data_IF_994278739895
#
_entry.id   IF_994278739895
#
_cell.length_a   1.000
_cell.length_b   1.000
_cell.length_c   1.000
_cell.angle_alpha   90.00
_cell.angle_beta   90.00
_cell.angle_gamma   90.00
#
_symmetry.space_group_name_H-M   'P 1'
#
loop_
_entity.id
_entity.type
_entity.pdbx_description
1 polymer ?
#
# COMPACT_ATOMS: atom_id res chain seq x y z
N UNK A 1 24.29 -51.79 3.38
CA UNK A 1 25.21 -51.25 3.67
C UNK A 1 25.21 -49.86 3.81
N UNK A 2 24.58 -49.10 5.06
CA UNK A 2 24.56 -49.00 6.21
C UNK A 2 26.09 -48.36 6.49
N UNK A 3 26.32 -47.91 6.76
CA UNK A 3 27.54 -46.99 7.55
C UNK A 3 27.07 -45.35 8.23
N UNK A 4 26.42 -45.23 9.51
CA UNK A 4 27.00 -44.97 10.70
C UNK A 4 28.05 -44.07 10.57
N UNK A 5 27.51 -42.95 10.90
CA UNK A 5 28.07 -41.79 11.66
C UNK A 5 27.60 -40.99 12.98
N UNK A 6 28.28 -41.69 14.10
CA UNK A 6 27.95 -41.49 15.42
C UNK A 6 28.22 -40.31 15.92
N UNK A 7 27.46 -38.99 16.15
CA UNK A 7 27.75 -38.26 17.46
C UNK A 7 28.72 -37.19 17.15
N UNK A 8 28.44 -36.29 17.90
CA UNK A 8 29.32 -34.97 18.65
C UNK A 8 29.22 -33.72 17.56
N UNK A 9 28.53 -32.67 17.90
CA UNK A 9 29.34 -31.34 18.28
C UNK A 9 27.98 -30.82 18.48
N UNK A 10 27.61 -30.66 19.60
CA UNK A 10 27.74 -29.35 20.66
C UNK A 10 27.06 -28.19 20.33
N UNK A 11 25.76 -27.97 21.12
CA UNK A 11 25.24 -26.96 21.11
C UNK A 11 26.35 -25.33 21.02
N UNK A 12 25.77 -24.90 20.61
CA UNK A 12 26.39 -23.06 20.38
C UNK A 12 24.75 -22.46 20.26
N UNK A 13 24.17 -22.16 21.78
CA UNK A 13 23.43 -21.10 21.97
C UNK A 13 23.80 -20.29 22.44
N UNK A 14 24.12 -19.08 21.53
CA UNK A 14 24.93 -17.75 22.25
C UNK A 14 24.06 -16.32 21.15
N UNK A 15 22.95 -15.73 21.61
CA UNK A 15 22.05 -14.59 21.43
C UNK A 15 23.30 -13.79 20.76
N UNK A 16 22.86 -13.12 19.57
CA UNK A 16 22.73 -11.46 19.51
C UNK A 16 21.39 -11.04 18.56
N UNK A 17 20.23 -10.70 19.56
CA UNK A 17 18.91 -10.17 19.53
C UNK A 17 19.33 -8.79 19.60
N UNK A 18 20.10 -7.65 18.56
CA UNK A 18 19.66 -6.57 18.58
C UNK A 18 19.53 -6.04 17.79
N UNK A 19 18.32 -5.66 17.39
CA UNK A 19 17.67 -4.78 15.76
C UNK A 19 16.51 -4.49 16.20
N UNK A 20 16.38 -3.21 16.85
CA UNK A 20 14.83 -2.44 17.30
C UNK A 20 14.60 -2.02 16.01
N UNK A 21 13.41 -2.32 15.07
CA UNK A 21 12.52 -1.64 14.50
C UNK A 21 11.23 -2.32 14.47
N UNK A 22 9.78 -2.08 15.16
CA UNK A 22 8.88 -2.75 14.81
C UNK A 22 8.46 -3.10 13.85
N UNK A 23 8.60 -4.41 13.01
CA UNK A 23 7.76 -4.89 11.85
C UNK A 23 6.25 -4.34 12.34
N UNK A 24 5.92 -3.54 12.02
CA UNK A 24 3.88 -3.52 11.60
C UNK A 24 3.92 -5.17 10.97
N UNK A 25 3.36 -5.53 12.37
CA UNK A 25 2.68 -6.76 11.97
C UNK A 25 1.96 -7.47 11.35
N UNK A 26 2.72 -8.94 10.22
CA UNK A 26 1.85 -8.97 8.94
C UNK A 26 0.32 -8.81 9.21
N UNK A 27 -0.48 -7.98 9.05
CA UNK A 27 -1.60 -8.09 8.39
C UNK A 27 -2.20 -8.72 8.13
N UNK A 28 -3.31 -10.24 8.69
CA UNK A 28 -3.31 -11.42 7.96
C UNK A 28 -4.04 -11.25 6.87
N UNK A 29 -4.18 -12.35 5.71
CA UNK A 29 -4.82 -12.44 4.79
C UNK A 29 -6.55 -12.46 5.46
N UNK A 30 -6.57 -12.93 5.72
CA UNK A 30 -8.33 -12.73 6.55
C UNK A 30 -8.71 -11.02 7.33
N UNK A 31 -7.29 -10.41 8.11
CA UNK A 31 -7.59 -8.95 8.21
C UNK A 31 -7.85 -8.33 7.21
N UNK A 32 -7.41 -8.75 5.86
CA UNK A 32 -7.29 -7.87 4.67
C UNK A 32 -8.73 -7.84 4.11
N UNK A 33 -9.14 -9.09 4.34
CA UNK A 33 -10.95 -8.78 3.72
C UNK A 33 -11.56 -8.61 4.50
N UNK A 34 -11.48 -8.28 5.31
CA UNK A 34 -11.87 -7.85 6.66
C UNK A 34 -12.36 -6.02 6.76
N UNK A 35 -11.35 -5.15 6.23
CA UNK A 35 -10.82 -4.14 6.67
C UNK A 35 -12.46 -3.49 5.96
N UNK A 36 -13.38 -2.64 6.47
CA UNK A 36 -14.08 -2.18 6.14
C UNK A 36 -13.94 -1.10 4.96
N UNK A 37 -14.77 -0.84 4.13
CA UNK A 37 -13.64 0.31 2.91
C UNK A 37 -14.93 1.30 3.57
N UNK A 38 -15.46 1.73 4.19
CA UNK A 38 -15.76 2.98 4.76
C UNK A 38 -14.65 3.71 5.40
N UNK A 39 -13.80 4.15 4.42
CA UNK A 39 -12.12 5.02 5.14
C UNK A 39 -12.29 6.24 5.55
N UNK A 40 -11.73 6.00 6.60
CA UNK A 40 -11.64 7.79 6.56
C UNK A 40 -10.96 8.46 5.10
N UNK A 41 -11.56 9.76 5.48
CA UNK A 41 -11.14 11.08 4.72
C UNK A 41 -9.40 10.84 4.10
N UNK A 42 -8.84 10.43 5.18
CA UNK A 42 -7.27 10.14 5.42
C UNK A 42 -7.35 9.14 6.07
N UNK A 43 -5.66 8.35 5.19
CA UNK A 43 -6.11 6.86 5.12
C UNK A 43 -4.49 6.78 5.73
N UNK A 44 -3.98 5.73 6.61
CA UNK A 44 -2.89 5.70 7.11
C UNK A 44 -1.77 4.72 6.16
N UNK A 45 -0.82 4.91 5.91
CA UNK A 45 0.12 3.89 4.83
C UNK A 45 0.25 2.61 4.90
N UNK A 46 -0.14 1.79 5.82
CA UNK A 46 -0.34 0.35 6.46
C UNK A 46 -1.39 0.26 6.44
N UNK A 47 -2.43 1.16 5.99
CA UNK A 47 -3.79 0.61 5.74
C UNK A 47 -3.77 0.64 4.58
N UNK A 48 -3.58 1.25 3.44
CA UNK A 48 -3.03 1.48 2.20
C UNK A 48 -1.97 -0.11 1.60
N UNK A 49 -1.38 -0.26 2.33
CA UNK A 49 -0.59 -1.65 1.76
C UNK A 49 -1.53 -2.74 2.08
N UNK A 50 -2.28 -2.68 2.87
CA UNK A 50 -3.02 -3.95 3.34
C UNK A 50 -4.37 -3.85 2.51
N UNK A 51 -4.98 -3.24 1.51
CA UNK A 51 -6.36 -2.92 0.42
C UNK A 51 -5.66 -2.56 -0.53
N UNK A 52 -4.11 -2.30 -0.80
CA UNK A 52 -4.13 -1.79 -2.52
C UNK A 52 -4.35 -3.14 -3.70
N UNK A 53 -4.46 -4.33 -3.17
CA UNK A 53 -4.62 -5.32 -3.62
C UNK A 53 -5.66 -6.14 -3.89
N UNK A 54 -6.77 -5.78 -2.92
CA UNK A 54 -8.33 -6.18 -3.21
C UNK A 54 -8.97 -4.67 -4.57
N UNK A 55 -9.71 -5.82 -5.30
CA UNK A 55 -10.37 -5.58 -6.31
C UNK A 55 -11.48 -4.24 -6.38
N UNK A 56 -11.91 -4.19 -5.33
CA UNK A 56 -12.64 -3.20 -4.80
C UNK A 56 -12.69 -1.80 -4.26
N UNK A 57 -10.82 -2.09 -4.89
CA UNK A 57 -9.85 -0.94 -4.38
C UNK A 57 -9.07 -0.16 -5.59
N UNK A 58 -9.19 0.71 -5.69
CA UNK A 58 -8.64 1.83 -7.00
C UNK A 58 -7.68 2.84 -6.41
N UNK A 59 -6.27 2.31 -6.48
CA UNK A 59 -5.26 3.19 -5.64
C UNK A 59 -4.59 4.21 -6.98
N UNK A 60 -4.88 5.64 -7.08
CA UNK A 60 -4.66 6.64 -8.15
C UNK A 60 -3.71 7.65 -6.98
N UNK A 61 -2.31 7.63 -7.92
CA UNK A 61 -1.12 8.72 -7.84
C UNK A 61 -1.56 9.60 -8.55
N UNK A 62 -1.37 10.81 -8.03
CA UNK A 62 -1.50 12.14 -8.79
C UNK A 62 -0.68 13.09 -9.14
N UNK A 63 0.77 12.35 -8.70
CA UNK A 63 1.96 12.81 -8.96
C UNK A 63 2.33 13.54 -10.35
N UNK A 64 3.22 13.66 -10.36
CA UNK A 64 3.50 14.22 -11.81
C UNK A 64 4.47 13.13 -12.51
N UNK A 65 4.73 12.87 -13.55
CA UNK A 65 4.95 11.54 -14.22
C UNK A 65 6.71 11.11 -14.11
N UNK A 66 7.30 12.54 -14.07
CA UNK A 66 8.64 11.88 -13.56
C UNK A 66 8.94 11.37 -11.85
N UNK A 67 7.86 12.28 -11.19
CA UNK A 67 8.22 11.50 -9.85
C UNK A 67 7.87 10.07 -9.57
N UNK A 68 6.84 9.57 -10.27
CA UNK A 68 6.70 8.13 -10.87
C UNK A 68 7.41 7.70 -11.32
N UNK A 69 8.18 8.00 -12.11
CA UNK A 69 9.29 7.37 -13.20
C UNK A 69 10.27 6.89 -12.02
N UNK A 70 10.78 7.53 -10.81
CA UNK A 70 11.73 7.88 -9.98
C UNK A 70 11.11 6.45 -9.23
N UNK A 71 9.80 6.45 -8.99
CA UNK A 71 9.30 5.13 -8.19
C UNK A 71 8.03 4.98 -7.58
N UNK A 72 6.95 4.33 -7.64
CA UNK A 72 5.87 4.37 -7.69
C UNK A 72 5.31 2.89 -6.78
N UNK A 73 4.10 3.19 -6.23
CA UNK A 73 3.48 1.68 -5.89
C UNK A 73 3.05 0.49 -6.86
N UNK A 74 3.13 -0.11 -6.51
CA UNK A 74 2.95 -1.42 -7.95
C UNK A 74 1.78 -1.29 -7.87
N UNK A 75 0.94 -1.35 -9.35
CA UNK A 75 -0.37 -1.15 -9.84
C UNK A 75 -1.04 0.01 -9.61
N UNK A 76 -0.43 0.71 -8.75
CA UNK A 76 -1.35 2.25 -9.08
C UNK A 76 -1.14 2.73 -10.13
N UNK A 77 -2.66 3.76 -10.24
CA UNK A 77 -2.66 4.07 -11.23
C UNK A 77 -2.28 5.56 -11.60
N UNK A 78 -1.73 6.35 -12.06
CA UNK A 78 -0.98 7.58 -12.57
C UNK A 78 -2.24 8.34 -13.28
N UNK A 79 -2.67 9.56 -12.74
CA UNK A 79 -3.05 10.42 -13.23
C UNK A 79 -2.45 11.83 -12.94
N UNK A 80 -1.99 12.37 -13.27
CA UNK A 80 -1.65 13.50 -12.79
C UNK A 80 -2.36 14.98 -12.35
N UNK A 81 -2.21 15.59 -11.45
CA UNK A 81 -3.40 16.56 -10.54
C UNK A 81 -3.91 17.24 -11.86
N UNK A 82 -2.99 17.61 -12.79
CA UNK A 82 -3.49 18.23 -13.70
C UNK A 82 -4.06 17.89 -14.90
N UNK A 83 -4.36 16.77 -15.28
CA UNK A 83 -5.18 16.35 -15.96
C UNK A 83 -6.79 15.52 -15.48
N UNK A 84 -6.52 15.38 -13.84
CA UNK A 84 -8.12 14.96 -13.27
C UNK A 84 -9.19 15.49 -14.33
N UNK A 85 -9.16 16.75 -13.71
CA UNK A 85 -10.53 17.18 -14.44
C UNK A 85 -11.06 17.27 -15.77
N UNK A 86 -10.65 16.62 -16.46
CA UNK A 86 -10.24 16.53 -18.29
C UNK A 86 -10.71 14.96 -18.06
N UNK A 87 -10.38 14.29 -17.17
CA UNK A 87 -10.06 12.44 -17.22
C UNK A 87 -10.93 12.02 -16.52
N UNK A 88 -11.96 13.05 -15.90
CA UNK A 88 -12.52 12.46 -14.74
C UNK A 88 -13.25 10.74 -15.01
N UNK A 89 -13.65 10.43 -16.10
CA UNK A 89 -14.36 9.65 -16.40
C UNK A 89 -13.54 8.62 -16.40
N UNK A 90 -12.13 8.71 -16.56
CA UNK A 90 -11.30 7.12 -15.99
C UNK A 90 -11.41 6.58 -14.53
N UNK A 91 -11.86 7.10 -14.00
CA UNK A 91 -11.77 7.30 -12.25
C UNK A 91 -13.50 6.07 -12.23
N UNK A 92 -13.07 4.89 -11.64
CA UNK A 92 -14.05 4.49 -11.16
C UNK A 92 -15.07 5.27 -9.75
N UNK A 93 -16.40 4.57 -10.49
CA UNK A 93 -17.25 5.44 -9.12
C UNK A 93 -18.14 4.26 -8.89
N UNK A 94 -17.64 2.89 -8.81
CA UNK A 94 -17.97 1.38 -8.33
C UNK A 94 -16.99 1.06 -7.14
N UNK A 95 -15.90 1.49 -6.96
CA UNK A 95 -14.58 1.15 -6.26
C UNK A 95 -14.15 2.25 -5.24
N UNK A 96 -13.54 1.70 -4.04
CA UNK A 96 -13.30 2.62 -3.07
C UNK A 96 -11.49 3.39 -3.94
N UNK A 97 -11.98 4.48 -4.07
CA UNK A 97 -10.69 5.16 -4.34
C UNK A 97 -9.78 6.19 -3.85
N UNK A 98 -8.84 5.66 -3.76
CA UNK A 98 -7.49 6.19 -2.75
C UNK A 98 -6.55 6.59 -3.29
N UNK A 99 -6.62 8.04 -3.52
CA UNK A 99 -5.70 9.00 -3.79
C UNK A 99 -4.62 9.55 -3.10
N UNK A 100 -3.26 9.15 -3.81
CA UNK A 100 -2.47 9.16 -3.04
C UNK A 100 -1.01 10.35 -3.48
N UNK A 101 -0.23 11.24 -3.39
CA UNK A 101 1.34 11.75 -3.35
C UNK A 101 2.13 11.96 -2.39
N UNK A 102 2.90 12.77 -3.14
CA UNK A 102 4.17 12.84 -1.65
C UNK A 102 4.14 13.13 -0.40
N UNK A 103 3.27 13.80 -0.08
CA UNK A 103 2.88 14.20 1.14
C UNK A 103 1.44 14.91 1.70
N UNK A 104 0.32 14.41 0.92
CA UNK A 104 -0.63 14.80 1.08
C UNK A 104 -1.43 15.75 0.60
N UNK A 105 -0.91 17.03 -0.06
CA UNK A 105 -1.62 17.93 -0.57
C UNK A 105 -1.99 18.13 -1.70
N UNK A 106 -1.68 17.47 -2.49
CA UNK A 106 -2.25 17.13 -4.03
C UNK A 106 -3.00 16.39 -3.90
N UNK A 107 -3.12 15.17 -3.06
CA UNK A 107 -4.06 13.98 -2.85
C UNK A 107 -5.49 14.35 -2.03
N UNK A 108 -5.01 15.64 -1.34
CA UNK A 108 -6.40 16.35 -0.54
C UNK A 108 -7.32 17.24 -1.27
N UNK A 109 -6.35 18.12 -2.29
CA UNK A 109 -7.67 18.61 -3.29
C UNK A 109 -7.69 17.89 -4.50
N UNK A 110 -7.33 16.73 -4.63
CA UNK A 110 -8.05 16.21 -5.90
C UNK A 110 -8.79 15.32 -5.43
N UNK A 111 -9.01 14.51 -4.08
CA UNK A 111 -10.16 14.01 -3.43
C UNK A 111 -11.00 15.13 -2.88
N UNK A 112 -10.86 15.86 -2.60
CA UNK A 112 -11.88 16.62 -2.49
C UNK A 112 -12.55 17.60 -3.84
N UNK A 113 -12.11 17.57 -4.80
CA UNK A 113 -12.19 17.79 -5.92
C UNK A 113 -13.57 16.70 -6.75
N UNK A 114 -12.64 15.81 -6.51
CA UNK A 114 -13.74 13.77 -6.77
C UNK A 114 -15.03 14.14 -5.88
N UNK A 115 -14.96 14.73 -4.19
CA UNK A 115 -16.47 14.33 -4.13
C UNK A 115 -17.14 15.43 -4.29
N UNK A 116 -16.71 16.63 -5.28
CA UNK A 116 -17.79 17.47 -5.52
C UNK A 116 -18.09 17.41 -7.02
N UNK A 117 -17.52 16.72 -8.00
CA UNK A 117 -17.77 16.26 -9.06
C UNK A 117 -18.01 15.29 -9.57
N UNK A 118 -18.41 13.94 -8.43
CA UNK A 118 -18.79 11.74 -8.90
C UNK A 118 -19.61 12.20 -7.71
#
# INVERSE_FOLDING_TARGET
MRRWYFGLFILVLLLVACGGGNPAAPVTEAEVANVPLDLAPEVDVHTVATVKERDDVYLLDVREQWEYDEGHIPGVTLLPMGEVPSRLDEIPTDKEVIVTCRTGNRSGQVTDFLRQNG
#
